data_IF_935252698268
#
_entry.id   IF_935252698268
#
_cell.length_a   1.000
_cell.length_b   1.000
_cell.length_c   1.000
_cell.angle_alpha   90.00
_cell.angle_beta   90.00
_cell.angle_gamma   90.00
#
_symmetry.space_group_name_H-M   'P 1'
#
loop_
_entity.id
_entity.type
_entity.pdbx_description
1 polymer ?
#
# COMPACT_ATOMS: atom_id res chain seq x y z
N UNK A 1 -5.77 -24.88 -2.70
CA UNK A 1 -5.89 -24.51 -4.36
C UNK A 1 -4.79 -23.12 -3.96
N UNK A 2 -4.58 -23.10 -5.46
CA UNK A 2 -3.09 -22.24 -5.47
C UNK A 2 -4.14 -20.87 -7.08
N UNK A 3 -4.16 -19.52 -5.96
CA UNK A 3 -4.68 -18.82 -6.60
C UNK A 3 -3.64 -17.22 -6.56
N UNK A 4 -3.81 -16.59 -7.77
CA UNK A 4 -2.86 -15.45 -8.23
C UNK A 4 -3.57 -14.91 -7.68
N UNK A 5 -3.21 -13.81 -7.22
CA UNK A 5 -3.60 -12.36 -6.79
C UNK A 5 -3.11 -10.92 -8.03
N UNK A 6 -3.95 -10.61 -8.58
CA UNK A 6 -3.73 -9.38 -9.14
C UNK A 6 -3.83 -8.23 -8.83
N UNK A 7 -3.86 -7.21 -8.46
CA UNK A 7 -4.39 -6.11 -8.50
C UNK A 7 -3.81 -4.79 -8.26
N UNK A 8 -4.35 -3.61 -8.14
CA UNK A 8 -3.37 -2.30 -7.88
C UNK A 8 -1.91 -2.44 -7.34
N UNK A 9 -0.52 -2.09 -7.80
CA UNK A 9 0.37 -2.08 -7.30
C UNK A 9 0.72 -2.04 -5.70
N UNK A 10 -0.14 -0.78 -5.51
CA UNK A 10 -0.24 0.16 -4.38
C UNK A 10 -0.80 -0.73 -3.12
N UNK A 11 -1.77 -1.90 -3.81
CA UNK A 11 -2.97 -2.42 -3.05
C UNK A 11 -2.62 -3.62 -2.48
N UNK A 12 -1.62 -4.32 -3.40
CA UNK A 12 -1.35 -5.49 -3.28
C UNK A 12 -0.98 -6.30 -2.23
N UNK A 13 -0.37 -5.26 -1.42
CA UNK A 13 0.70 -5.72 0.18
C UNK A 13 -0.91 -6.04 1.35
N UNK A 14 -1.68 -4.73 0.89
CA UNK A 14 -2.57 -5.46 1.86
C UNK A 14 -4.27 -6.07 1.10
N UNK A 15 -4.20 -6.58 0.12
CA UNK A 15 -5.26 -7.58 -0.37
C UNK A 15 -4.80 -8.72 -0.73
N UNK A 16 -3.71 -9.25 -0.25
CA UNK A 16 -3.29 -10.30 0.06
C UNK A 16 -3.39 -10.82 1.70
N UNK A 17 -3.07 -9.62 2.65
CA UNK A 17 -3.22 -10.43 3.82
C UNK A 17 -4.85 -10.32 4.29
N UNK A 18 -5.85 -9.54 3.50
CA UNK A 18 -6.87 -9.75 3.97
C UNK A 18 -7.14 -11.08 3.26
N UNK A 19 -6.56 -11.60 2.02
CA UNK A 19 -6.85 -13.13 2.06
C UNK A 19 -6.40 -14.06 3.08
N UNK A 20 -5.51 -13.78 3.13
CA UNK A 20 -4.50 -14.90 3.91
C UNK A 20 -5.93 -14.79 5.62
N UNK A 21 -6.04 -13.64 6.14
CA UNK A 21 -6.89 -13.79 6.80
C UNK A 21 -8.19 -14.37 6.66
N UNK A 22 -8.95 -13.65 5.64
CA UNK A 22 -10.38 -14.38 5.64
C UNK A 22 -10.23 -15.79 5.25
N UNK A 23 -9.46 -16.33 4.61
CA UNK A 23 -9.42 -17.83 4.07
C UNK A 23 -8.34 -18.29 4.98
N UNK A 24 -7.85 -17.74 6.08
CA UNK A 24 -6.85 -18.99 7.40
C UNK A 24 -7.43 -20.23 7.66
N UNK A 25 -8.38 -20.89 7.55
CA UNK A 25 -8.77 -22.55 7.55
C UNK A 25 -8.68 -22.78 6.28
N UNK A 26 -8.55 -22.18 5.33
CA UNK A 26 -8.01 -23.12 4.04
C UNK A 26 -6.98 -23.29 3.81
N UNK A 27 -7.11 -24.30 3.24
CA UNK A 27 -5.58 -24.78 2.51
C UNK A 27 -5.30 -24.09 1.04
N UNK A 28 -5.30 -23.35 0.66
CA UNK A 28 -4.90 -21.91 -0.28
C UNK A 28 -3.74 -21.32 -0.18
N UNK A 29 -3.09 -21.61 -1.49
CA UNK A 29 -1.74 -20.89 -1.45
C UNK A 29 -2.25 -19.65 -2.44
N UNK A 30 -1.87 -18.59 -1.88
CA UNK A 30 -1.62 -17.57 -2.53
C UNK A 30 0.03 -17.03 -3.06
N UNK A 31 -0.32 -16.24 -4.62
CA UNK A 31 0.81 -16.21 -5.20
C UNK A 31 0.69 -14.20 -5.22
N UNK A 32 1.31 -13.07 -5.76
CA UNK A 32 1.01 -12.27 -6.04
C UNK A 32 1.65 -12.08 -6.90
N UNK A 33 0.45 -11.88 -8.42
CA UNK A 33 1.18 -10.98 -9.91
C UNK A 33 0.87 -9.86 -9.80
N UNK A 34 2.55 -8.80 -9.20
CA UNK A 34 2.50 -7.64 -9.63
C UNK A 34 3.17 -7.03 -11.17
N UNK A 35 2.05 -6.76 -12.30
CA UNK A 35 2.59 -6.52 -13.56
C UNK A 35 3.47 -5.53 -13.24
N UNK A 36 3.62 -4.34 -12.40
CA UNK A 36 5.09 -3.59 -12.82
C UNK A 36 5.01 -2.92 -11.42
N UNK A 37 6.11 -2.23 -11.17
CA UNK A 37 6.85 -1.82 -9.96
C UNK A 37 6.08 0.02 -9.89
N UNK A 38 6.10 0.81 -9.62
CA UNK A 38 5.96 2.21 -9.78
C UNK A 38 6.68 2.78 -9.18
N UNK A 39 8.00 3.11 -10.06
CA UNK A 39 9.12 4.02 -9.59
C UNK A 39 9.12 5.85 -10.26
N UNK A 40 9.11 6.20 -9.39
CA UNK A 40 8.84 7.88 -9.61
C UNK A 40 10.44 8.63 -9.76
N UNK A 41 10.99 9.21 -10.90
CA UNK A 41 11.95 9.65 -11.63
C UNK A 41 11.76 10.94 -10.59
N UNK A 42 10.51 11.90 -10.65
CA UNK A 42 10.29 13.12 -10.59
C UNK A 42 8.78 13.27 -9.56
N UNK A 43 8.96 13.94 -9.03
CA UNK A 43 8.20 14.55 -7.81
C UNK A 43 8.19 15.64 -7.81
N UNK A 44 7.06 16.63 -8.30
CA UNK A 44 7.06 18.10 -8.01
C UNK A 44 5.52 18.27 -8.47
N UNK A 45 5.10 19.41 -9.08
CA UNK A 45 3.42 19.64 -9.67
C UNK A 45 2.75 18.13 -10.03
N UNK A 46 3.71 17.93 -11.16
CA UNK A 46 3.32 15.91 -11.68
C UNK A 46 4.19 15.46 -10.84
N UNK A 47 3.92 13.74 -11.05
CA UNK A 47 4.38 12.55 -10.44
C UNK A 47 5.31 12.39 -11.96
N UNK A 48 6.05 12.24 -12.15
CA UNK A 48 6.97 11.46 -13.50
C UNK A 48 7.48 10.19 -13.09
N UNK A 49 7.10 8.71 -13.64
CA UNK A 49 7.35 7.83 -13.52
C UNK A 49 8.62 7.52 -14.24
N UNK A 50 9.49 6.46 -14.09
CA UNK A 50 10.41 5.70 -14.89
C UNK A 50 9.53 4.90 -15.94
N UNK A 51 8.22 4.75 -15.97
CA UNK A 51 8.05 4.10 -16.67
C UNK A 51 6.74 5.02 -17.30
N UNK A 52 7.45 5.41 -18.92
CA UNK A 52 6.00 6.26 -19.29
C UNK A 52 5.11 6.45 -19.39
N UNK A 53 4.61 5.69 -19.22
CA UNK A 53 2.96 4.23 -19.54
C UNK A 53 2.38 5.08 -18.47
N UNK A 54 2.85 4.97 -17.03
CA UNK A 54 2.20 5.39 -16.10
C UNK A 54 2.08 6.94 -15.39
N UNK A 55 2.61 7.76 -16.83
CA UNK A 55 2.40 9.00 -16.26
C UNK A 55 1.06 9.68 -16.54
N UNK A 56 0.42 10.39 -15.80
CA UNK A 56 -1.14 10.87 -16.06
C UNK A 56 -2.28 9.77 -15.47
N UNK A 57 -1.26 8.51 -15.39
CA UNK A 57 -2.49 7.50 -14.58
C UNK A 57 -3.69 7.70 -12.85
N UNK A 58 -2.63 8.62 -12.44
CA UNK A 58 -3.15 9.14 -10.90
C UNK A 58 -2.89 10.66 -10.84
N UNK A 59 -4.43 11.37 -10.37
CA UNK A 59 -3.56 12.15 -9.92
C UNK A 59 -2.59 12.26 -8.95
N UNK A 60 -2.27 13.55 -8.72
CA UNK A 60 -0.64 13.84 -7.74
C UNK A 60 -1.14 13.18 -6.35
N UNK A 61 -2.07 13.94 -6.26
CA UNK A 61 -2.95 13.64 -4.72
C UNK A 61 -3.88 12.69 -4.47
N UNK A 62 -4.00 11.98 -5.43
CA UNK A 62 -4.84 10.52 -5.45
C UNK A 62 -3.96 9.92 -4.98
N UNK A 63 -2.97 9.71 -5.72
CA UNK A 63 -1.32 8.70 -5.89
C UNK A 63 -0.94 8.66 -4.51
N UNK A 64 -0.77 10.07 -3.77
CA UNK A 64 -0.27 10.56 -2.49
C UNK A 64 -1.01 9.81 -1.43
N UNK A 65 -2.14 9.76 -1.21
CA UNK A 65 -3.64 9.97 -0.56
C UNK A 65 -3.46 8.12 -1.00
N UNK A 66 -3.19 7.54 -1.68
CA UNK A 66 -3.17 6.04 -2.34
C UNK A 66 -1.95 5.16 -1.10
N UNK A 67 -0.86 5.83 -1.78
CA UNK A 67 0.24 5.02 -1.71
C UNK A 67 0.62 5.29 0.50
N UNK A 68 0.48 6.77 0.65
CA UNK A 68 0.68 6.93 2.20
C UNK A 68 -0.47 6.63 3.06
N UNK A 69 -1.38 6.78 2.59
CA UNK A 69 -2.67 6.05 3.11
C UNK A 69 -2.76 4.17 3.25
N UNK A 70 -1.84 3.80 2.42
CA UNK A 70 -1.42 1.91 2.43
C UNK A 70 -0.50 2.24 4.01
N UNK A 71 0.15 2.93 3.70
CA UNK A 71 1.13 2.61 5.33
C UNK A 71 0.37 2.89 6.27
N UNK A 72 -0.76 3.69 6.59
CA UNK A 72 -1.08 3.88 7.68
C UNK A 72 -2.02 2.43 8.01
N UNK A 73 -3.23 2.16 7.31
CA UNK A 73 -3.31 0.85 6.90
C UNK A 73 -3.15 -0.45 7.68
N UNK A 74 -1.87 -0.51 6.71
CA UNK A 74 -0.84 -1.71 7.56
C UNK A 74 -0.34 -1.20 8.68
N UNK A 75 0.15 0.11 9.51
CA UNK A 75 0.21 -0.37 10.56
C UNK A 75 -0.39 -1.09 11.11
N UNK A 76 -0.10 -1.87 12.77
CA UNK A 76 -1.15 -2.61 13.86
C UNK A 76 -1.13 -1.73 14.94
N UNK A 77 -1.63 -0.22 14.56
CA UNK A 77 -2.29 0.68 15.89
C UNK A 77 -3.36 0.74 16.03
N UNK A 78 -4.00 1.39 16.81
CA UNK A 78 -6.02 1.92 16.88
C UNK A 78 -6.05 2.35 15.35
N UNK A 79 -5.45 2.97 14.23
CA UNK A 79 -6.08 3.90 13.15
C UNK A 79 -5.47 2.26 12.00
N UNK A 80 -4.88 1.76 12.16
CA UNK A 80 -4.68 0.85 11.25
C UNK A 80 -5.33 -0.15 11.34
N UNK A 81 -5.37 -1.46 10.16
CA UNK A 81 -6.29 -2.94 10.33
C UNK A 81 -5.70 -4.17 10.40
N UNK A 82 -4.41 -3.62 11.42
CA UNK A 82 -4.52 -5.16 12.47
C UNK A 82 -4.94 -5.20 13.43
N UNK A 83 -4.81 -6.17 13.56
CA UNK A 83 -5.37 -6.21 15.38
C UNK A 83 -5.37 -5.43 16.34
N UNK A 84 -5.01 -4.63 16.40
CA UNK A 84 -4.81 -3.44 17.44
C UNK A 84 -5.74 -2.34 17.13
N UNK A 85 -6.51 -2.73 15.55
CA UNK A 85 -7.11 -1.25 14.95
C UNK A 85 -8.30 -1.81 14.76
N UNK A 86 -8.56 -2.27 13.63
CA UNK A 86 -9.99 -2.94 12.44
C UNK A 86 -10.08 -3.89 12.76
N UNK A 87 -9.12 -4.69 13.17
CA UNK A 87 -8.77 -6.23 12.81
C UNK A 87 -9.27 -6.99 11.23
N UNK A 88 -8.96 -6.42 10.03
CA UNK A 88 -9.39 -6.42 8.90
C UNK A 88 -8.40 -7.41 8.13
N UNK A 89 -7.05 -7.03 8.94
CA UNK A 89 -5.75 -7.93 8.41
C UNK A 89 -5.04 -8.14 9.39
N UNK A 90 -3.75 -9.34 8.89
CA UNK A 90 -2.86 -9.84 10.68
C UNK A 90 -1.88 -8.83 10.38
N UNK A 91 -1.43 -9.13 11.65
CA UNK A 91 -0.19 -8.54 11.84
C UNK A 91 1.05 -8.40 10.98
N UNK A 92 1.36 -7.57 10.53
CA UNK A 92 2.42 -7.41 9.08
C UNK A 92 3.85 -6.99 9.62
N UNK A 93 4.79 -7.65 10.00
CA UNK A 93 6.12 -6.47 10.16
C UNK A 93 6.40 -5.67 8.88
N UNK A 94 6.80 -4.85 9.38
CA UNK A 94 7.28 -3.16 8.39
C UNK A 94 9.02 -3.14 8.69
N UNK A 95 9.73 -3.05 7.48
CA UNK A 95 10.87 -2.93 7.59
C UNK A 95 11.32 -1.37 8.10
N UNK A 96 12.02 -1.03 9.18
CA UNK A 96 12.37 -0.03 9.45
C UNK A 96 12.61 0.95 8.68
N UNK A 97 13.50 0.50 7.55
CA UNK A 97 13.77 1.34 6.14
C UNK A 97 12.44 1.81 5.28
N UNK A 98 11.38 1.39 5.45
CA UNK A 98 10.20 1.74 4.34
C UNK A 98 9.77 2.47 5.42
N UNK A 99 9.25 2.09 7.07
CA UNK A 99 8.91 3.41 7.91
C UNK A 99 9.26 4.70 7.87
N UNK A 100 10.68 4.56 8.17
CA UNK A 100 11.76 5.65 8.33
C UNK A 100 11.61 6.79 6.62
N UNK A 101 11.32 5.67 5.45
CA UNK A 101 10.92 6.56 4.65
C UNK A 101 9.92 7.50 4.19
N UNK A 102 8.56 6.82 5.04
CA UNK A 102 7.43 6.96 4.90
C UNK A 102 6.74 8.20 6.00
N UNK A 103 7.70 8.11 7.15
CA UNK A 103 7.96 9.24 8.16
C UNK A 103 8.51 10.56 7.32
N UNK A 104 9.15 10.47 6.91
CA UNK A 104 9.97 11.53 6.12
C UNK A 104 9.51 12.38 5.08
N UNK A 105 8.72 11.10 4.10
CA UNK A 105 7.67 11.68 3.45
C UNK A 105 6.29 12.58 3.81
N UNK A 106 6.35 12.17 5.05
CA UNK A 106 4.93 12.26 5.36
C UNK A 106 4.69 13.95 6.65
N UNK A 107 6.24 13.87 6.47
CA UNK A 107 6.73 15.23 7.23
C UNK A 107 6.76 16.44 6.47
N UNK A 108 7.26 15.95 5.39
CA UNK A 108 7.06 17.32 3.84
C UNK A 108 6.06 17.62 2.89
N UNK A 109 5.23 16.63 3.57
CA UNK A 109 3.90 17.49 2.85
C UNK A 109 3.11 17.73 3.74
N UNK A 110 2.50 18.75 3.51
CA UNK A 110 1.51 19.62 4.55
C UNK A 110 -0.25 19.49 4.49
N UNK A 111 -0.61 18.24 3.96
CA UNK A 111 -1.80 17.56 3.54
C UNK A 111 -2.07 16.21 4.28
N UNK A 112 -3.25 16.47 5.21
CA UNK A 112 -4.31 15.54 5.25
C UNK A 112 -4.04 14.49 4.65
N UNK A 113 -3.78 13.19 5.01
CA UNK A 113 -4.34 12.32 4.14
C UNK A 113 -5.12 11.25 4.40
N UNK A 114 -6.02 11.52 5.67
CA UNK A 114 -6.91 11.18 6.09
C UNK A 114 -8.41 11.40 5.04
N UNK A 115 -8.23 10.41 3.86
CA UNK A 115 -9.83 10.37 2.89
C UNK A 115 -10.08 8.87 3.48
N UNK A 116 -11.59 9.06 4.64
CA UNK A 116 -12.09 8.50 4.89
C UNK A 116 -12.70 7.19 4.15
#
# INVERSE_FOLDING_TARGET
EKILLMNDPTLQRRTRATFEKVWQNEQTIFANAVPFVPEILHFSEEIIFTAKELNHQWPKEYFHALVLGEMERLHDDENGYGPKGKDFIPHIDKSEAVWSSYTRIKESIKTDFSRT
#
